data_IF_560583360382
#
_entry.id   IF_560583360382
#
_cell.length_a   1.000
_cell.length_b   1.000
_cell.length_c   1.000
_cell.angle_alpha   90.00
_cell.angle_beta   90.00
_cell.angle_gamma   90.00
#
_symmetry.space_group_name_H-M   'P 1'
#
loop_
_entity.id
_entity.type
_entity.pdbx_description
1 polymer ?
#
# COMPACT_ATOMS: atom_id res chain seq x y z
N UNK A 1 -3.98 15.28 -1.63
CA UNK A 1 -2.59 14.94 -1.97
C UNK A 1 -2.31 14.21 -0.43
N UNK A 2 -1.04 13.55 -0.89
CA UNK A 2 -0.66 12.88 0.25
C UNK A 2 0.22 13.68 1.34
N UNK A 3 0.10 13.36 2.62
CA UNK A 3 1.03 14.22 3.04
C UNK A 3 2.64 14.45 3.38
N UNK A 4 3.15 15.38 3.46
CA UNK A 4 5.07 15.12 3.95
C UNK A 4 5.12 13.93 4.82
N UNK A 5 4.91 13.69 5.53
CA UNK A 5 5.04 13.11 6.89
C UNK A 5 4.67 11.86 6.35
N UNK A 6 3.33 11.32 5.82
CA UNK A 6 3.38 10.46 5.24
C UNK A 6 4.19 9.74 3.86
N UNK A 7 4.14 10.64 3.08
CA UNK A 7 5.02 10.15 1.70
C UNK A 7 6.53 10.06 2.38
N UNK A 8 7.14 10.54 3.13
CA UNK A 8 8.10 9.99 3.89
C UNK A 8 8.75 8.75 4.30
N UNK A 9 7.44 8.28 4.94
CA UNK A 9 7.33 7.16 5.19
C UNK A 9 7.11 5.88 4.13
N UNK A 10 6.06 6.33 2.86
CA UNK A 10 6.08 5.43 1.99
C UNK A 10 7.11 5.27 1.25
N UNK A 11 7.52 6.59 1.35
CA UNK A 11 9.32 6.45 0.18
C UNK A 11 10.30 5.83 0.57
N UNK A 12 10.23 5.20 2.13
CA UNK A 12 11.27 5.00 2.63
C UNK A 12 11.44 3.52 2.41
N UNK A 13 11.79 2.87 3.26
CA UNK A 13 12.45 0.91 2.61
C UNK A 13 11.65 0.69 4.05
N UNK A 14 9.69 1.08 3.88
CA UNK A 14 9.11 0.56 5.15
C UNK A 14 7.91 -0.65 5.08
N UNK A 15 8.04 -0.99 5.38
CA UNK A 15 6.31 -2.00 4.74
C UNK A 15 4.64 -1.30 5.58
N UNK A 16 3.95 -2.06 4.92
CA UNK A 16 2.99 -1.75 4.82
C UNK A 16 1.75 -2.52 4.70
N UNK A 17 0.50 -2.62 5.65
CA UNK A 17 -0.43 -2.96 5.73
C UNK A 17 -1.60 -2.91 4.44
N UNK A 18 -2.28 -3.58 3.69
CA UNK A 18 -3.78 -2.95 2.85
C UNK A 18 -4.88 -3.77 3.49
N UNK A 19 -5.82 -3.05 3.97
CA UNK A 19 -7.05 -3.62 4.17
C UNK A 19 -8.17 -3.56 3.44
N UNK A 20 -8.74 -4.32 3.13
CA UNK A 20 -10.17 -4.32 2.02
C UNK A 20 -10.87 -5.36 2.75
N UNK A 21 -12.16 -5.08 2.43
CA UNK A 21 -13.53 -5.69 1.94
C UNK A 21 -13.80 -6.91 1.73
N UNK A 22 -13.57 -8.08 2.41
CA UNK A 22 -14.67 -9.39 1.36
C UNK A 22 -15.86 -9.14 1.52
N UNK A 23 -16.33 -10.26 0.51
CA UNK A 23 -17.80 -9.92 0.08
C UNK A 23 -18.94 -9.97 0.97
N UNK A 24 -18.53 -10.65 2.58
CA UNK A 24 -19.78 -10.77 3.40
C UNK A 24 -19.20 -9.47 4.53
N UNK A 25 -18.38 -8.46 4.08
CA UNK A 25 -17.80 -7.52 4.83
C UNK A 25 -16.99 -7.48 6.06
N UNK A 26 -16.34 -9.10 5.80
CA UNK A 26 -15.21 -9.22 6.99
C UNK A 26 -13.97 -8.67 6.32
N UNK A 27 -12.95 -7.81 7.35
CA UNK A 27 -12.06 -7.23 7.29
C UNK A 27 -11.05 -7.91 6.14
N UNK A 28 -10.29 -8.49 5.36
CA UNK A 28 -9.10 -8.84 4.96
C UNK A 28 -7.70 -7.99 4.81
N UNK A 29 -6.86 -8.26 5.47
CA UNK A 29 -5.48 -7.50 5.74
C UNK A 29 -4.03 -8.13 5.49
N UNK A 30 -3.41 -7.26 4.54
CA UNK A 30 -2.13 -8.23 4.00
C UNK A 30 -1.11 -7.06 4.33
N UNK A 31 0.54 -7.55 4.34
CA UNK A 31 1.35 -6.81 4.48
C UNK A 31 2.31 -6.39 2.95
N UNK A 32 2.25 -5.03 2.51
CA UNK A 32 1.94 -5.32 1.29
C UNK A 32 3.36 -4.49 0.98
N UNK A 33 4.36 -4.02 0.06
CA UNK A 33 5.14 -3.13 -0.80
C UNK A 33 4.35 -1.84 -0.80
N UNK A 34 4.62 -0.34 -0.65
CA UNK A 34 3.84 0.56 -0.65
C UNK A 34 4.84 1.49 -1.95
N UNK A 35 4.28 2.35 -2.05
CA UNK A 35 4.62 3.63 -2.99
C UNK A 35 3.91 4.97 -3.25
N UNK A 36 4.15 5.80 -3.59
CA UNK A 36 2.89 7.04 -3.79
C UNK A 36 3.52 7.47 -4.95
N UNK A 37 2.68 9.10 -5.04
CA UNK A 37 2.99 9.82 -6.30
C UNK A 37 2.65 10.94 -5.11
N UNK A 38 2.19 12.23 -5.83
CA UNK A 38 2.04 13.07 -5.08
C UNK A 38 0.30 13.40 -4.05
N UNK A 39 -0.80 12.54 -4.98
CA UNK A 39 -2.08 12.45 -4.76
C UNK A 39 -2.83 11.25 -4.06
N UNK A 40 -1.82 9.90 -4.53
CA UNK A 40 -1.98 8.73 -4.09
C UNK A 40 -1.24 7.68 -3.56
N UNK A 41 -1.64 6.69 -3.10
CA UNK A 41 -0.70 5.83 -2.29
C UNK A 41 -0.87 4.75 -3.39
N UNK A 42 -0.04 4.60 -3.65
CA UNK A 42 0.28 3.29 -4.56
C UNK A 42 0.61 1.89 -4.27
N UNK A 43 -0.28 1.00 -4.60
CA UNK A 43 0.21 -0.73 -4.27
C UNK A 43 0.13 -1.45 -5.73
N UNK A 44 1.21 -2.43 -5.92
CA UNK A 44 1.15 -3.12 -6.69
C UNK A 44 0.48 -4.40 -6.20
N UNK A 45 -0.45 -5.19 -7.28
CA UNK A 45 -1.04 -6.55 -6.87
C UNK A 45 -1.35 -7.25 -8.28
N UNK A 46 -2.05 -8.27 -7.71
CA UNK A 46 -1.75 -9.48 -9.59
C UNK A 46 -3.76 -9.46 -9.35
N UNK A 47 -4.20 -9.29 -10.93
CA UNK A 47 -5.50 -9.65 -10.75
C UNK A 47 -6.28 -11.02 -10.05
N UNK A 48 -5.29 -11.91 -9.95
CA UNK A 48 -6.09 -13.46 -9.36
C UNK A 48 -6.19 -13.19 -8.02
N UNK A 49 -5.56 -12.48 -7.20
CA UNK A 49 -5.31 -11.76 -5.54
C UNK A 49 -7.02 -11.80 -5.48
N UNK A 50 -6.87 -12.18 -4.13
CA UNK A 50 -8.65 -11.94 -3.39
C UNK A 50 -8.77 -10.26 -3.28
N UNK A 51 -7.34 -9.46 -3.00
CA UNK A 51 -7.24 -7.85 -2.63
C UNK A 51 -8.11 -7.09 -4.02
N UNK A 52 -7.46 -7.73 -4.90
CA UNK A 52 -8.07 -7.07 -6.37
C UNK A 52 -9.44 -6.66 -6.56
N UNK A 53 -10.06 -8.47 -6.07
CA UNK A 53 -10.93 -8.69 -6.60
C UNK A 53 -12.33 -7.67 -5.05
N UNK A 54 -11.70 -7.56 -3.99
CA UNK A 54 -12.10 -7.03 -3.35
C UNK A 54 -11.90 -5.07 -3.58
N UNK A 55 -11.13 -4.87 -4.08
CA UNK A 55 -11.79 -3.60 -4.19
C UNK A 55 -11.96 -3.24 -5.76
N UNK A 56 -12.65 -4.31 -6.30
CA UNK A 56 -13.17 -3.74 -7.89
C UNK A 56 -14.75 -3.81 -6.76
N UNK A 57 -15.13 -4.84 -6.03
CA UNK A 57 -16.66 -4.65 -5.61
C UNK A 57 -16.56 -3.46 -4.52
N UNK A 58 -15.89 -3.15 -3.64
CA UNK A 58 -15.77 -2.10 -2.84
C UNK A 58 -14.75 -1.56 -2.61
N UNK A 59 -14.04 -0.21 -3.32
CA UNK A 59 -13.10 0.11 -3.23
C UNK A 59 -12.46 0.34 -2.24
N UNK A 60 -13.10 0.84 -1.08
CA UNK A 60 -12.73 1.33 0.23
C UNK A 60 -11.36 0.66 0.86
N UNK A 61 -10.77 1.56 1.46
CA UNK A 61 -9.46 0.67 2.12
C UNK A 61 -8.81 1.08 2.85
N UNK A 62 -7.76 0.89 3.80
CA UNK A 62 -7.04 1.26 4.80
C UNK A 62 -5.65 0.92 4.67
N UNK A 63 -4.50 1.86 4.68
CA UNK A 63 -3.59 1.43 4.21
C UNK A 63 -2.39 2.02 5.51
N UNK A 64 -1.77 1.18 6.40
CA UNK A 64 -1.26 1.86 8.00
C UNK A 64 0.23 1.32 7.25
N UNK A 65 1.47 2.37 6.94
CA UNK A 65 2.58 2.31 7.16
C UNK A 65 3.49 2.64 8.11
N UNK A 66 4.75 1.76 8.26
CA UNK A 66 5.23 2.36 9.74
C UNK A 66 6.82 2.62 9.77
N UNK A 67 7.57 3.01 10.34
CA UNK A 67 8.75 3.04 10.33
C UNK A 67 9.30 1.83 10.86
N UNK A 68 9.99 1.09 10.08
CA UNK A 68 10.86 0.04 10.11
C UNK A 68 11.58 0.15 11.44
N UNK A 69 12.66 0.87 11.80
CA UNK A 69 13.41 0.73 12.89
C UNK A 69 12.44 1.19 14.33
N UNK A 70 11.59 1.99 14.27
CA UNK A 70 10.43 2.49 15.16
C UNK A 70 8.87 1.99 14.82
N UNK A 71 8.42 1.07 15.11
CA UNK A 71 7.34 0.68 14.31
C UNK A 71 5.87 1.77 15.17
N UNK A 72 6.33 2.36 16.23
CA UNK A 72 5.46 3.75 16.87
C UNK A 72 5.62 5.01 15.78
N UNK A 73 6.81 5.13 15.22
CA UNK A 73 6.36 6.28 14.23
C UNK A 73 5.33 5.46 13.01
N UNK A 74 3.55 5.62 12.75
CA UNK A 74 3.50 5.48 11.51
C UNK A 74 2.28 6.19 11.19
N UNK A 75 1.37 5.64 9.92
CA UNK A 75 0.74 6.78 9.34
C UNK A 75 -0.54 5.63 9.00
N UNK A 76 -1.95 6.09 9.09
CA UNK A 76 -3.01 5.55 8.77
C UNK A 76 -3.79 6.27 7.52
N UNK A 77 -3.61 5.67 6.67
CA UNK A 77 -4.37 6.52 5.58
C UNK A 77 -5.83 5.64 4.72
N UNK A 78 -6.77 6.31 5.52
CA UNK A 78 -8.18 5.70 5.04
C UNK A 78 -8.57 6.37 3.68
N UNK A 79 -9.14 5.45 2.61
CA UNK A 79 -9.26 5.97 1.45
C UNK A 79 -10.32 5.14 0.70
N UNK A 80 -9.66 4.86 -0.87
CA UNK A 80 -10.66 4.28 -1.85
C UNK A 80 -9.63 4.22 -2.92
N UNK A 81 -9.53 2.98 -3.85
CA UNK A 81 -9.37 2.92 -5.12
C UNK A 81 -10.07 3.98 -5.97
N UNK A 82 -9.16 4.82 -6.42
CA UNK A 82 -9.75 5.67 -7.89
C UNK A 82 -9.55 4.95 -9.57
N UNK A 83 -8.16 4.12 -9.29
CA UNK A 83 -7.84 4.24 -10.41
C UNK A 83 -7.34 2.77 -10.44
N UNK A 84 -7.27 1.79 -11.46
CA UNK A 84 -6.49 0.56 -11.81
C UNK A 84 -5.86 0.63 -13.23
N UNK A 85 -4.33 0.67 -12.93
CA UNK A 85 -3.46 0.94 -13.85
C UNK A 85 -3.04 -0.40 -14.59
N UNK A 86 -2.95 -1.09 -15.95
CA UNK A 86 -2.74 -2.25 -16.27
C UNK A 86 -1.08 -1.96 -17.37
N UNK A 87 -0.87 -2.97 -17.66
CA UNK A 87 0.50 -3.02 -18.91
C UNK A 87 1.84 -2.83 -18.66
N UNK A 88 1.91 -2.46 -18.99
CA UNK A 88 3.74 -2.09 -19.24
C UNK A 88 3.96 -1.14 -17.64
N UNK A 89 3.92 0.23 -17.59
CA UNK A 89 3.75 0.85 -16.51
C UNK A 89 3.38 0.12 -15.60
N UNK A 90 2.35 -0.88 -15.16
CA UNK A 90 1.87 -1.77 -13.51
C UNK A 90 3.31 -2.92 -13.66
N UNK A 91 3.93 -3.39 -14.53
CA UNK A 91 5.51 -4.11 -14.63
C UNK A 91 6.32 -3.13 -14.33
N UNK A 92 7.07 -2.05 -14.76
CA UNK A 92 7.33 -1.28 -14.62
C UNK A 92 7.37 -1.00 -13.23
N UNK A 93 6.20 -0.95 -12.49
CA UNK A 93 6.31 -0.46 -11.05
C UNK A 93 5.93 -1.30 -9.95
N UNK A 94 5.77 -3.02 -10.50
CA UNK A 94 6.40 -3.70 -9.24
C UNK A 94 8.08 -4.10 -9.67
N UNK A 95 8.80 -3.85 -10.80
CA UNK A 95 10.19 -3.63 -10.72
C UNK A 95 10.66 -2.51 -9.88
N UNK A 96 10.41 -1.19 -10.22
CA UNK A 96 10.97 -0.26 -9.29
C UNK A 96 10.55 -0.83 -7.42
N UNK A 97 9.47 -1.57 -7.33
CA UNK A 97 9.07 -1.68 -5.64
C UNK A 97 10.22 -2.47 -5.22
N UNK A 98 10.81 -3.71 -6.00
CA UNK A 98 11.51 -4.85 -6.03
C UNK A 98 12.43 -4.12 -5.91
N UNK A 99 13.17 -3.25 -6.66
CA UNK A 99 14.74 -2.36 -6.43
C UNK A 99 14.69 -1.95 -4.91
N UNK A 100 13.58 -1.11 -4.84
CA UNK A 100 13.57 -0.55 -3.43
C UNK A 100 13.82 -1.66 -2.13
N UNK A 101 12.62 -2.54 -2.11
CA UNK A 101 12.68 -3.76 -1.13
C UNK A 101 14.04 -4.79 -1.71
N UNK A 102 14.45 -5.19 -2.55
CA UNK A 102 15.21 -6.47 -2.51
C UNK A 102 16.67 -6.29 -3.30
N UNK A 103 16.60 -4.46 -4.16
CA UNK A 103 17.90 -4.41 -4.45
C UNK A 103 18.09 -4.77 -5.95
N UNK A 104 16.63 -6.00 -6.26
CA UNK A 104 16.79 -6.41 -7.65
C UNK A 104 15.32 -6.31 -8.35
N UNK A 105 15.34 -6.61 -9.57
CA UNK A 105 14.08 -6.68 -9.79
C UNK A 105 13.32 -8.09 -9.72
N UNK A 106 12.09 -7.62 -9.86
CA UNK A 106 10.86 -9.01 -9.74
C UNK A 106 11.10 -9.93 -10.07
N UNK A 107 11.10 -10.92 -9.42
CA UNK A 107 11.20 -12.46 -10.15
C UNK A 107 10.27 -13.05 -11.25
N UNK A 108 10.43 -12.83 -12.37
CA UNK A 108 9.34 -13.01 -13.57
C UNK A 108 8.20 -14.53 -13.02
N UNK A 109 9.35 -15.81 -12.26
CA UNK A 109 8.48 -16.70 -11.97
C UNK A 109 7.40 -16.50 -10.60
N UNK A 110 7.28 -15.15 -9.83
CA UNK A 110 6.52 -14.76 -8.65
C UNK A 110 5.07 -14.32 -9.31
N UNK A 111 4.95 -14.18 -10.88
CA UNK A 111 3.83 -14.13 -11.36
C UNK A 111 3.09 -14.47 -11.74
N UNK A 112 2.18 -14.76 -11.31
CA UNK A 112 1.12 -15.89 -11.72
C UNK A 112 -0.36 -15.37 -12.17
N UNK A 113 -0.32 -14.37 -12.43
CA UNK A 113 -1.42 -13.19 -13.56
C UNK A 113 -0.98 -12.14 -13.60
N UNK A 114 -1.61 -11.56 -14.06
CA UNK A 114 -1.36 -9.85 -14.59
C UNK A 114 -1.06 -9.32 -13.43
N UNK A 115 0.23 -8.36 -13.49
CA UNK A 115 -0.01 -7.02 -12.36
C UNK A 115 -0.87 -5.81 -12.67
N UNK A 116 -1.10 -5.17 -11.78
CA UNK A 116 -1.65 -3.97 -11.53
C UNK A 116 -1.57 -2.76 -10.68
N UNK A 117 -1.57 -1.40 -10.65
CA UNK A 117 -1.24 -0.64 -10.09
C UNK A 117 -2.75 -0.56 -9.62
N UNK A 118 -2.65 -0.35 -7.90
CA UNK A 118 -3.76 0.49 -7.55
C UNK A 118 -3.65 1.75 -6.76
N UNK A 119 -4.60 2.87 -7.42
CA UNK A 119 -4.09 4.33 -7.12
C UNK A 119 -5.18 4.31 -5.98
N UNK A 120 -4.72 4.91 -4.83
CA UNK A 120 -5.64 5.13 -3.32
C UNK A 120 -5.49 6.65 -3.57
N UNK A 121 -6.94 7.39 -3.64
CA UNK A 121 -6.94 8.69 -3.03
C UNK A 121 -7.26 8.43 -1.24
N UNK A 122 -6.71 9.41 -0.73
CA UNK A 122 -6.83 9.63 0.44
C UNK A 122 -7.83 10.04 0.95
N UNK A 123 -8.55 9.80 1.62
CA UNK A 123 -9.94 10.63 2.80
C UNK A 123 -9.50 10.83 4.14
N UNK A 124 -8.80 10.38 4.60
CA UNK A 124 -8.20 10.76 6.28
C UNK A 124 -6.53 10.61 6.14
N UNK A 125 -5.74 10.97 6.56
CA UNK A 125 -4.68 11.01 7.01
C UNK A 125 -3.66 10.99 8.31
N UNK A 126 -3.49 9.73 8.97
CA UNK A 126 -3.09 10.31 10.30
C UNK A 126 -1.60 9.79 11.02
N UNK A 127 -0.99 10.50 11.37
CA UNK A 127 0.17 10.31 11.79
C UNK A 127 0.66 10.38 13.03
N UNK A 128 1.00 9.20 13.41
CA UNK A 128 1.54 8.77 14.61
C UNK A 128 3.11 9.07 15.36
N UNK A 129 3.40 9.54 15.74
CA UNK A 129 4.79 9.67 15.70
C UNK A 129 5.38 10.11 17.51
N UNK A 130 5.21 8.47 18.29
CA UNK A 130 5.79 8.59 19.37
C UNK A 130 6.93 7.80 19.67
N UNK A 131 6.82 8.47 21.09
CA UNK A 131 8.33 7.17 21.56
C UNK A 131 7.51 6.27 22.69
N UNK A 132 8.23 5.16 22.97
CA UNK A 132 7.91 4.18 24.12
C UNK A 132 6.55 4.74 25.06
N UNK A 133 6.78 5.65 25.59
CA UNK A 133 6.43 6.32 27.18
C UNK A 133 4.49 6.49 26.29
N UNK A 134 4.61 6.60 24.92
CA UNK A 134 3.12 6.66 24.53
C UNK A 134 2.39 5.95 24.47
N UNK A 135 2.66 4.64 23.80
CA UNK A 135 2.12 3.52 23.52
C UNK A 135 0.71 3.17 24.87
N UNK A 136 0.93 3.63 25.63
CA UNK A 136 -0.28 3.25 27.11
C UNK A 136 -1.13 3.92 26.83
N UNK A 137 -1.38 4.99 26.07
CA UNK A 137 -2.61 5.51 25.39
C UNK A 137 -3.94 4.54 25.00
#
# INVERSE_FOLDING_TARGET
MINDEVKALVQGKNFATISTLLPKGQIQTHVVWVDCDDDHIVINTEVGLRKFKNVQADPRVTVTVWDKKNPYFFAEVRGHVVEIVTGPEARANINALAQKYLEADYPNEWIHSERVILKIAPDSQIVFARGMHDIRR
#
